data_IF_584418748457
#
_entry.id   IF_584418748457
#
_cell.length_a   1.000
_cell.length_b   1.000
_cell.length_c   1.000
_cell.angle_alpha   90.00
_cell.angle_beta   90.00
_cell.angle_gamma   90.00
#
_symmetry.space_group_name_H-M   'P 1'
#
loop_
_entity.id
_entity.type
_entity.pdbx_description
1 polymer ?
#
# COMPACT_ATOMS: atom_id res chain seq x y z
N UNK A 1 3.79 -3.07 -8.89
CA UNK A 1 5.30 -2.54 -8.71
C UNK A 1 5.13 -0.95 -8.31
N UNK A 2 6.01 -0.76 -7.45
CA UNK A 2 6.23 0.77 -6.69
C UNK A 2 8.11 0.89 -7.31
N UNK A 3 7.97 2.17 -8.01
CA UNK A 3 8.87 2.75 -9.29
C UNK A 3 9.42 4.02 -8.87
N UNK A 4 10.92 4.83 -8.23
CA UNK A 4 11.58 5.94 -8.19
C UNK A 4 12.47 5.89 -9.06
N UNK A 5 12.31 7.15 -9.93
CA UNK A 5 12.66 7.71 -10.79
C UNK A 5 13.92 8.46 -10.04
N UNK A 6 15.48 8.09 -10.27
CA UNK A 6 16.43 8.93 -9.45
C UNK A 6 17.28 9.80 -10.69
N UNK A 7 18.65 10.41 -10.00
CA UNK A 7 19.13 11.20 -11.33
C UNK A 7 19.63 10.84 -12.45
N UNK A 8 19.86 9.22 -12.14
CA UNK A 8 20.62 8.78 -13.24
C UNK A 8 20.07 6.82 -13.53
N UNK A 9 18.84 6.80 -12.60
CA UNK A 9 18.91 5.20 -12.84
C UNK A 9 17.11 5.46 -12.20
N UNK A 10 16.60 4.28 -12.30
CA UNK A 10 15.17 3.45 -11.81
C UNK A 10 15.46 2.88 -11.02
N UNK A 11 15.06 2.61 -9.57
CA UNK A 11 15.14 1.66 -8.61
C UNK A 11 13.34 1.57 -8.14
N UNK A 12 13.34 0.55 -7.84
CA UNK A 12 12.09 0.03 -7.31
C UNK A 12 11.90 -1.35 -7.02
N UNK A 13 10.83 -1.53 -6.77
CA UNK A 13 10.19 -3.30 -6.77
C UNK A 13 8.60 -3.70 -7.31
N UNK A 14 8.70 -4.65 -7.31
CA UNK A 14 7.58 -5.58 -7.23
C UNK A 14 7.20 -6.65 -6.70
N UNK A 15 5.63 -6.41 -6.39
CA UNK A 15 5.57 -8.19 -5.45
C UNK A 15 4.87 -9.36 -6.51
N UNK A 16 5.82 -10.12 -6.69
CA UNK A 16 5.17 -11.47 -7.31
C UNK A 16 4.11 -12.04 -6.26
N UNK A 17 2.72 -12.10 -6.52
CA UNK A 17 1.87 -12.79 -5.83
C UNK A 17 1.92 -14.29 -5.96
N UNK A 18 2.09 -14.52 -7.12
CA UNK A 18 2.28 -16.61 -7.08
C UNK A 18 3.72 -16.88 -6.03
N UNK A 19 4.89 -16.43 -6.02
CA UNK A 19 5.89 -16.58 -4.88
C UNK A 19 5.92 -15.66 -3.58
N UNK A 20 4.59 -14.93 -3.33
CA UNK A 20 4.67 -14.43 -1.93
C UNK A 20 6.11 -13.23 -1.71
N UNK A 21 6.62 -13.01 -2.80
CA UNK A 21 7.72 -12.07 -2.84
C UNK A 21 8.07 -11.24 -3.82
N UNK A 22 8.99 -9.81 -2.83
CA UNK A 22 8.82 -8.73 -3.42
C UNK A 22 10.76 -8.87 -4.03
N UNK A 23 10.32 -8.18 -5.28
CA UNK A 23 11.63 -8.42 -6.30
C UNK A 23 11.88 -7.34 -6.28
N UNK A 24 13.46 -7.05 -6.45
CA UNK A 24 13.80 -5.65 -6.68
C UNK A 24 13.85 -5.55 -8.04
N UNK A 25 14.02 -4.56 -8.38
CA UNK A 25 14.24 -3.84 -9.72
C UNK A 25 15.22 -2.30 -9.82
N UNK A 26 16.07 -2.22 -11.03
CA UNK A 26 16.69 -1.68 -11.22
C UNK A 26 16.78 -1.27 -13.00
N UNK A 27 16.89 0.00 -13.23
CA UNK A 27 16.57 0.47 -14.47
C UNK A 27 16.86 1.96 -15.33
N UNK A 28 16.27 2.41 -16.43
CA UNK A 28 16.76 3.27 -16.77
C UNK A 28 15.25 3.45 -17.76
N UNK A 29 15.06 4.97 -17.70
CA UNK A 29 13.79 5.48 -18.71
C UNK A 29 14.12 6.65 -19.67
N UNK A 30 14.03 6.53 -20.74
CA UNK A 30 13.79 8.25 -21.69
C UNK A 30 12.55 8.56 -21.64
N UNK A 31 12.19 9.66 -22.83
CA UNK A 31 10.92 9.68 -22.64
C UNK A 31 9.64 9.17 -23.56
N UNK A 32 10.44 7.43 -24.19
CA UNK A 32 9.39 6.70 -24.37
C UNK A 32 9.62 4.96 -24.39
N UNK A 33 11.03 5.01 -23.90
CA UNK A 33 10.52 3.76 -23.25
C UNK A 33 11.56 3.46 -21.98
N UNK A 34 11.24 1.96 -21.47
CA UNK A 34 11.76 1.85 -19.93
C UNK A 34 12.45 0.77 -19.63
N UNK A 35 13.33 0.41 -18.78
CA UNK A 35 14.33 -1.18 -18.84
C UNK A 35 14.50 -1.14 -17.70
N UNK A 36 13.63 -2.53 -17.21
CA UNK A 36 13.97 -2.74 -15.26
C UNK A 36 14.41 -4.03 -15.46
N UNK A 37 15.34 -3.91 -15.54
CA UNK A 37 16.41 -5.29 -14.95
C UNK A 37 16.18 -6.00 -13.31
N UNK A 38 15.35 -6.97 -13.13
CA UNK A 38 14.75 -7.80 -11.74
C UNK A 38 15.84 -8.58 -11.47
N UNK A 39 16.18 -8.81 -10.25
CA UNK A 39 17.29 -8.91 -8.80
C UNK A 39 16.34 -10.08 -8.06
N UNK A 40 17.51 -11.10 -8.05
CA UNK A 40 17.32 -12.17 -6.95
C UNK A 40 17.93 -12.12 -5.73
N UNK A 41 17.95 -12.22 -4.79
CA UNK A 41 18.28 -11.87 -3.16
C UNK A 41 19.84 -11.98 -3.50
N UNK A 42 20.49 -12.56 -4.33
CA UNK A 42 22.13 -12.49 -4.46
C UNK A 42 22.40 -11.69 -5.17
N UNK A 43 21.65 -10.46 -5.75
CA UNK A 43 21.86 -9.62 -6.80
C UNK A 43 21.97 -10.25 -8.39
N UNK A 44 21.61 -11.15 -8.66
CA UNK A 44 21.84 -12.02 -10.32
C UNK A 44 20.83 -11.45 -11.03
N UNK A 45 20.34 -11.42 -11.90
CA UNK A 45 19.81 -10.47 -12.77
C UNK A 45 18.85 -11.56 -13.39
N UNK A 46 17.84 -11.75 -13.31
CA UNK A 46 16.78 -12.80 -13.47
C UNK A 46 15.29 -12.67 -14.77
N UNK A 47 15.36 -11.59 -15.16
CA UNK A 47 14.27 -10.91 -16.25
C UNK A 47 14.96 -9.61 -16.43
N UNK A 48 14.25 -9.32 -17.58
CA UNK A 48 14.07 -7.76 -17.47
C UNK A 48 12.98 -7.06 -18.30
N UNK A 49 12.32 -6.55 -17.52
CA UNK A 49 10.79 -5.80 -18.08
C UNK A 49 11.78 -4.59 -19.24
N UNK A 50 11.10 -4.95 -20.43
CA UNK A 50 11.22 -3.72 -21.99
C UNK A 50 9.66 -3.34 -22.05
N UNK A 51 9.90 -1.99 -21.96
CA UNK A 51 8.61 -1.39 -21.86
C UNK A 51 8.82 0.00 -22.88
N UNK A 52 7.53 0.26 -23.39
CA UNK A 52 6.94 1.65 -23.92
C UNK A 52 5.93 2.11 -23.27
N UNK A 53 6.03 3.54 -23.19
CA UNK A 53 5.22 4.62 -22.79
C UNK A 53 4.82 5.48 -23.72
N UNK A 54 3.70 6.10 -23.62
CA UNK A 54 3.62 7.04 -24.24
C UNK A 54 3.34 8.45 -23.19
N UNK A 55 2.39 8.18 -21.99
CA UNK A 55 2.27 8.75 -21.01
C UNK A 55 3.15 7.76 -19.36
N UNK A 56 3.41 8.29 -18.57
CA UNK A 56 3.67 7.70 -17.09
C UNK A 56 3.02 6.97 -16.80
N UNK A 57 1.62 7.30 -16.97
CA UNK A 57 0.16 6.54 -16.28
C UNK A 57 0.06 5.04 -17.02
N UNK A 58 0.69 4.70 -18.50
CA UNK A 58 0.39 3.32 -18.75
C UNK A 58 1.70 3.01 -20.00
N UNK A 59 2.57 1.77 -19.25
CA UNK A 59 3.82 1.55 -20.02
C UNK A 59 3.34 -0.07 -19.76
N UNK A 60 3.98 -0.42 -21.35
CA UNK A 60 3.13 -1.67 -21.67
C UNK A 60 4.10 -2.29 -21.97
N UNK A 61 4.46 -3.76 -22.74
CA UNK A 61 5.63 -4.37 -23.31
C UNK A 61 5.64 -5.59 -22.43
N UNK A 62 7.08 -6.51 -22.48
CA UNK A 62 7.37 -7.51 -22.57
C UNK A 62 8.54 -7.44 -21.26
N UNK A 63 7.93 -8.66 -20.71
CA UNK A 63 9.05 -9.52 -19.90
C UNK A 63 9.54 -10.53 -20.45
N UNK A 64 11.31 -10.36 -19.85
CA UNK A 64 11.73 -11.83 -20.63
C UNK A 64 12.74 -12.17 -19.28
N UNK A 65 12.76 -13.54 -19.14
CA UNK A 65 13.47 -13.98 -17.88
C UNK A 65 15.27 -14.26 -18.23
N UNK A 66 15.77 -14.37 -17.58
CA UNK A 66 17.13 -14.10 -17.88
C UNK A 66 18.11 -15.04 -17.94
N UNK A 67 17.36 -16.25 -19.02
CA UNK A 67 18.22 -16.86 -20.05
C UNK A 67 17.74 -16.54 -21.34
N UNK A 68 16.34 -15.51 -21.56
CA UNK A 68 15.93 -15.45 -22.88
C UNK A 68 15.02 -16.14 -23.26
N UNK A 69 14.54 -17.08 -22.37
CA UNK A 69 13.81 -18.52 -23.52
C UNK A 69 12.64 -18.22 -22.96
N UNK A 70 11.68 -17.51 -21.76
CA UNK A 70 10.74 -17.23 -21.57
C UNK A 70 10.27 -15.57 -21.67
N UNK A 71 9.22 -15.54 -22.20
CA UNK A 71 8.27 -14.32 -22.11
C UNK A 71 7.12 -14.21 -22.31
N UNK A 72 6.82 -12.49 -21.37
CA UNK A 72 4.88 -12.43 -21.05
C UNK A 72 5.01 -11.19 -21.45
N UNK A 73 3.93 -10.56 -21.59
CA UNK A 73 3.22 -9.26 -21.91
C UNK A 73 3.35 -8.74 -20.69
N UNK A 74 3.40 -7.65 -20.26
CA UNK A 74 2.91 -6.67 -19.32
C UNK A 74 2.11 -5.43 -19.61
N UNK A 75 1.76 -4.94 -18.31
CA UNK A 75 1.11 -3.82 -18.46
C UNK A 75 0.72 -3.19 -16.98
N UNK A 76 1.32 -1.97 -17.16
CA UNK A 76 1.07 -1.35 -15.74
C UNK A 76 0.47 0.03 -15.93
N UNK A 77 -0.99 0.38 -15.24
CA UNK A 77 -1.55 1.69 -14.95
C UNK A 77 -0.89 2.16 -13.60
N UNK A 78 -0.67 3.47 -14.04
CA UNK A 78 -0.56 4.17 -12.69
C UNK A 78 -1.98 3.98 -11.65
N UNK A 79 -1.31 3.78 -10.36
CA UNK A 79 -2.22 3.66 -9.23
C UNK A 79 -2.34 4.71 -8.35
N UNK A 80 -0.75 5.60 -7.85
CA UNK A 80 -0.25 6.66 -7.11
C UNK A 80 0.68 7.51 -7.72
N UNK A 81 0.52 8.73 -7.27
CA UNK A 81 2.47 9.23 -7.61
C UNK A 81 2.56 10.07 -6.14
N UNK A 82 3.50 9.98 -5.19
CA UNK A 82 4.23 10.35 -4.06
C UNK A 82 5.23 10.94 -4.13
N UNK A 83 4.85 12.06 -4.60
CA UNK A 83 5.67 13.23 -4.70
C UNK A 83 6.70 13.57 -3.84
N UNK A 84 8.26 13.86 -3.95
CA UNK A 84 9.15 13.67 -3.15
C UNK A 84 9.61 12.09 -1.88
N UNK A 85 8.56 11.06 -2.15
CA UNK A 85 8.97 9.94 -1.43
C UNK A 85 10.31 9.81 -1.95
N UNK A 86 11.32 9.41 -0.51
CA UNK A 86 12.40 8.72 -0.82
C UNK A 86 12.10 7.22 -0.92
N UNK A 87 12.91 6.47 -1.74
CA UNK A 87 12.97 4.96 -2.01
C UNK A 87 13.63 4.77 -0.74
N UNK A 88 12.68 3.44 -0.08
CA UNK A 88 12.49 2.32 1.18
C UNK A 88 12.15 3.59 2.19
N UNK A 89 11.47 4.57 2.19
CA UNK A 89 10.49 5.48 2.91
C UNK A 89 9.26 5.73 2.35
N UNK A 90 8.60 5.46 1.57
CA UNK A 90 7.43 5.50 0.98
C UNK A 90 6.21 6.02 1.88
N UNK A 91 6.00 5.83 3.01
CA UNK A 91 5.11 6.47 4.47
C UNK A 91 5.88 7.11 5.01
N UNK A 92 7.14 6.93 5.20
CA UNK A 92 7.71 8.32 6.61
C UNK A 92 7.18 9.61 6.66
N UNK A 93 6.42 10.25 5.19
CA UNK A 93 5.72 11.24 5.69
C UNK A 93 4.24 11.73 6.45
N UNK A 94 4.25 10.13 6.23
CA UNK A 94 2.81 9.91 7.76
C UNK A 94 3.63 9.26 8.73
N UNK A 95 4.42 8.49 8.65
CA UNK A 95 4.60 7.52 10.24
C UNK A 95 5.83 8.17 10.73
N UNK A 96 7.09 8.90 10.38
CA UNK A 96 8.49 9.30 10.24
C UNK A 96 8.95 7.63 10.38
N UNK A 97 9.55 7.52 11.22
CA UNK A 97 10.70 6.62 11.25
C UNK A 97 10.12 4.95 11.19
N UNK A 98 9.04 4.95 11.44
CA UNK A 98 8.36 3.30 11.38
C UNK A 98 8.33 3.27 9.89
N UNK A 99 9.18 2.02 9.35
CA UNK A 99 9.40 0.71 8.62
C UNK A 99 8.45 0.77 7.25
N UNK A 100 8.98 0.85 5.74
CA UNK A 100 7.64 0.72 4.90
C UNK A 100 6.87 -1.07 5.42
N UNK A 101 7.80 -1.75 5.65
CA UNK A 101 7.48 -3.23 6.19
C UNK A 101 6.43 -3.04 7.48
N UNK A 102 6.97 -2.45 8.50
CA UNK A 102 5.62 -2.30 9.61
C UNK A 102 4.44 -1.97 9.16
N UNK A 103 4.54 -1.01 8.26
CA UNK A 103 3.44 -0.41 7.74
C UNK A 103 2.47 -1.42 7.38
N UNK A 104 3.28 -1.85 6.27
CA UNK A 104 2.46 -3.16 5.34
C UNK A 104 2.28 -4.32 6.22
N UNK A 105 2.86 -4.80 7.49
CA UNK A 105 2.42 -5.66 7.80
C UNK A 105 1.09 -5.21 8.82
N UNK A 106 0.86 -4.12 9.39
CA UNK A 106 0.05 -3.49 9.63
C UNK A 106 -1.10 -3.40 9.27
N UNK A 107 -1.22 -2.92 8.03
CA UNK A 107 -2.23 -2.80 7.04
C UNK A 107 -2.82 -4.37 6.87
N UNK A 108 -1.91 -5.75 6.65
CA UNK A 108 -2.03 -6.88 6.48
C UNK A 108 -2.97 -7.74 7.92
N UNK A 109 -2.65 -6.94 8.78
CA UNK A 109 -3.12 -7.46 10.01
C UNK A 109 -3.95 -7.12 10.52
N UNK A 110 -4.76 -5.28 10.00
CA UNK A 110 -6.13 -4.84 10.29
C UNK A 110 -7.02 -5.67 9.19
N UNK A 111 -6.36 -5.72 8.03
CA UNK A 111 -7.40 -6.35 6.86
C UNK A 111 -7.74 -7.95 7.27
N UNK A 112 -6.89 -8.59 8.15
CA UNK A 112 -7.34 -10.28 8.62
C UNK A 112 -8.27 -9.96 9.48
N UNK A 113 -8.51 -8.97 9.90
CA UNK A 113 -9.28 -8.73 11.16
C UNK A 113 -10.40 -8.37 10.83
N UNK A 114 -10.32 -7.45 9.63
CA UNK A 114 -11.91 -7.23 8.74
C UNK A 114 -12.33 -8.41 8.06
N UNK A 115 -11.53 -9.72 7.65
CA UNK A 115 -11.94 -10.79 7.14
C UNK A 115 -12.55 -11.38 7.94
N UNK A 116 -11.94 -11.85 9.37
CA UNK A 116 -12.48 -12.93 10.08
C UNK A 116 -13.61 -12.14 11.04
N UNK A 117 -13.82 -10.94 10.73
CA UNK A 117 -14.69 -10.39 11.71
C UNK A 117 -14.43 -10.49 13.44
N UNK A 118 -13.47 -9.87 13.47
CA UNK A 118 -12.16 -9.62 14.55
C UNK A 118 -12.23 -8.27 15.05
N UNK A 119 -13.85 -8.04 15.45
CA UNK A 119 -14.27 -6.12 16.05
C UNK A 119 -13.45 -6.16 16.93
N UNK A 120 -13.29 -6.49 18.41
CA UNK A 120 -12.48 -6.76 19.27
C UNK A 120 -10.99 -6.16 19.18
N UNK A 121 -10.22 -6.86 18.54
CA UNK A 121 -9.05 -6.34 18.16
C UNK A 121 -8.76 -5.50 17.45
N UNK A 122 -9.77 -5.25 15.80
CA UNK A 122 -9.51 -4.25 15.36
C UNK A 122 -9.84 -2.67 15.81
N UNK A 123 -10.80 -2.87 16.92
CA UNK A 123 -11.42 -1.98 17.74
C UNK A 123 -9.86 -1.70 18.54
N UNK A 124 -8.96 -2.54 18.91
CA UNK A 124 -7.81 -1.72 19.55
C UNK A 124 -6.80 -1.22 19.18
N UNK A 125 -6.95 -1.25 17.75
CA UNK A 125 -6.03 -0.50 16.60
C UNK A 125 -6.19 1.05 16.21
N UNK A 126 -7.71 1.20 16.83
CA UNK A 126 -8.15 2.75 16.58
C UNK A 126 -7.58 3.93 17.21
N UNK A 127 -7.76 4.58 17.11
CA UNK A 127 -7.15 6.17 18.12
C UNK A 127 -8.40 7.00 17.84
N UNK A 128 -9.10 6.92 19.27
CA UNK A 128 -10.46 7.08 19.56
C UNK A 128 -10.37 8.78 19.75
N UNK A 129 -11.32 9.24 19.75
CA UNK A 129 -12.36 9.18 19.11
C UNK A 129 -12.01 9.18 17.86
N UNK A 130 -13.36 8.61 16.67
CA UNK A 130 -13.21 8.71 15.21
C UNK A 130 -14.66 8.60 14.81
N UNK A 131 -14.50 9.73 13.25
CA UNK A 131 -15.33 10.14 12.50
C UNK A 131 -15.78 8.68 12.00
N UNK A 132 -17.21 8.31 11.95
CA UNK A 132 -17.83 7.17 10.77
C UNK A 132 -18.94 7.63 10.39
N UNK A 133 -19.58 7.19 9.08
CA UNK A 133 -21.18 7.07 8.47
C UNK A 133 -21.59 5.78 9.31
N UNK A 134 -22.93 6.07 9.43
CA UNK A 134 -23.70 5.12 10.24
C UNK A 134 -25.59 5.80 9.43
N UNK A 135 -25.85 4.94 8.55
CA UNK A 135 -27.11 5.66 7.85
C UNK A 135 -26.86 6.65 7.18
N UNK A 136 -25.78 7.15 6.68
CA UNK A 136 -25.17 8.37 5.61
C UNK A 136 -24.93 9.59 6.80
N UNK A 137 -24.97 9.24 7.74
CA UNK A 137 -24.90 10.39 9.05
C UNK A 137 -23.35 10.12 9.73
N UNK A 138 -22.87 11.53 9.71
CA UNK A 138 -21.37 11.37 10.37
C UNK A 138 -21.59 11.14 11.79
N UNK A 139 -21.47 9.97 12.77
CA UNK A 139 -21.04 9.89 13.80
C UNK A 139 -19.73 9.83 14.72
N UNK A 140 -19.48 10.29 15.43
CA UNK A 140 -18.49 10.34 16.28
C UNK A 140 -18.65 8.50 17.32
N UNK A 141 -17.34 8.37 16.89
CA UNK A 141 -17.90 7.18 18.20
C UNK A 141 -16.40 7.13 19.30
N UNK A 142 -16.43 7.39 20.26
CA UNK A 142 -15.65 7.60 21.47
C UNK A 142 -14.71 6.57 22.32
N UNK A 143 -15.12 5.62 21.43
CA UNK A 143 -14.43 4.11 22.40
C UNK A 143 -14.71 2.65 21.45
N UNK A 144 -13.35 2.11 22.42
CA UNK A 144 -14.01 0.41 21.68
C UNK A 144 -15.40 0.22 21.35
N UNK A 145 -15.80 0.46 23.10
CA UNK A 145 -17.28 -0.79 23.18
C UNK A 145 -18.57 -0.06 22.27
N UNK A 146 -18.04 1.87 22.05
CA UNK A 146 -18.88 1.81 21.18
C UNK A 146 -18.99 1.61 19.29
N UNK A 147 -17.66 1.05 19.47
CA UNK A 147 -17.16 0.85 17.73
C UNK A 147 -17.26 -0.33 17.72
N UNK A 148 -17.27 -1.50 18.54
CA UNK A 148 -18.02 -2.38 18.40
C UNK A 148 -19.31 -3.02 18.16
N UNK A 149 -20.19 -2.25 18.70
CA UNK A 149 -21.37 -1.96 18.93
C UNK A 149 -21.61 -1.33 17.80
N UNK A 150 -21.38 -0.64 16.74
CA UNK A 150 -21.54 -0.16 15.24
C UNK A 150 -20.80 -0.57 14.26
N UNK A 151 -20.28 -2.10 14.90
CA UNK A 151 -18.86 -2.48 13.99
C UNK A 151 -20.06 -3.23 12.69
N UNK A 152 -20.89 -3.69 12.30
CA UNK A 152 -21.70 -4.14 11.28
C UNK A 152 -22.36 -3.45 10.28
N UNK A 153 -22.41 -1.69 11.03
CA UNK A 153 -23.15 -1.02 10.26
C UNK A 153 -21.90 0.18 9.74
N UNK A 154 -20.65 0.04 10.19
CA UNK A 154 -19.40 0.77 9.36
C UNK A 154 -19.11 -0.42 8.44
N UNK A 155 -18.40 -1.69 8.80
CA UNK A 155 -18.23 -2.48 7.85
C UNK A 155 -19.02 -3.28 7.46
N UNK A 156 -20.23 -2.90 6.58
CA UNK A 156 -21.39 -3.39 5.49
C UNK A 156 -20.63 -4.09 4.67
N UNK A 157 -20.82 -5.29 3.75
CA UNK A 157 -20.52 -6.26 2.88
C UNK A 157 -19.41 -5.36 1.52
N UNK A 158 -20.38 -4.38 1.46
CA UNK A 158 -19.17 -3.44 -0.04
C UNK A 158 -18.04 -3.16 1.17
N UNK A 159 -17.93 -2.51 2.09
CA UNK A 159 -16.80 -2.15 2.59
C UNK A 159 -16.15 -3.39 2.92
N UNK A 160 -16.42 -4.56 3.56
CA UNK A 160 -15.82 -5.52 4.25
C UNK A 160 -14.95 -6.37 2.42
N UNK A 161 -16.00 -6.42 1.25
CA UNK A 161 -15.74 -6.71 0.04
C UNK A 161 -13.99 -5.80 -0.32
N UNK A 162 -14.56 -4.60 -0.45
CA UNK A 162 -13.49 -3.71 -0.91
C UNK A 162 -11.87 -4.06 -0.31
N UNK A 163 -12.52 -4.31 1.62
CA UNK A 163 -10.97 -4.34 1.90
C UNK A 163 -10.41 -5.59 1.78
N UNK A 164 -11.44 -6.81 1.74
CA UNK A 164 -10.66 -7.86 1.20
C UNK A 164 -9.48 -7.85 0.06
N UNK A 165 -10.41 -7.20 -1.24
CA UNK A 165 -9.91 -7.10 -1.86
C UNK A 165 -8.33 -6.33 -2.03
N UNK A 166 -8.17 -5.12 -0.85
CA UNK A 166 -7.00 -4.33 -0.81
C UNK A 166 -6.16 -4.93 -0.62
N UNK A 167 -4.93 -4.03 -1.50
CA UNK A 167 -3.43 -4.02 -1.52
C UNK A 167 -2.45 -3.87 -0.47
N UNK A 168 -2.36 -4.51 0.62
CA UNK A 168 -1.38 -4.17 1.98
C UNK A 168 -0.31 -3.51 1.55
N UNK A 169 0.35 -3.25 0.47
CA UNK A 169 1.58 -3.05 -0.33
C UNK A 169 1.41 -2.05 -1.14
N UNK A 170 2.53 -1.51 -0.85
CA UNK A 170 2.56 0.28 -1.87
C UNK A 170 1.63 0.74 -1.84
N UNK A 171 0.57 0.88 -0.59
CA UNK A 171 -0.38 2.00 -0.20
C UNK A 171 0.03 2.98 -0.46
N UNK A 172 -1.22 4.35 -0.58
CA UNK A 172 -1.06 6.08 -1.05
C UNK A 172 -0.26 6.02 0.43
N UNK A 173 0.24 7.27 0.23
CA UNK A 173 0.39 8.30 1.41
C UNK A 173 0.75 9.58 1.40
N UNK A 174 0.70 10.22 1.98
CA UNK A 174 0.92 11.64 2.31
C UNK A 174 0.59 12.11 4.02
N UNK A 175 0.88 13.96 3.75
CA UNK A 175 1.12 14.11 4.88
C UNK A 175 -0.35 13.76 5.80
N UNK A 176 -1.39 13.25 5.40
CA UNK A 176 -2.73 12.75 6.01
C UNK A 176 -2.70 11.63 6.50
N UNK A 177 -1.63 10.80 6.18
CA UNK A 177 -1.80 9.35 6.30
C UNK A 177 -1.69 8.56 5.22
N UNK A 178 -1.36 7.12 5.62
CA UNK A 178 -1.45 6.11 4.93
C UNK A 178 -2.61 5.65 4.59
N UNK A 179 -3.17 5.41 3.20
CA UNK A 179 -4.45 5.15 2.88
C UNK A 179 -4.54 3.82 2.72
N UNK A 180 -5.13 2.59 3.62
CA UNK A 180 -5.34 1.63 3.36
C UNK A 180 -6.79 1.30 2.59
N UNK A 181 -7.04 0.60 1.59
CA UNK A 181 -8.33 0.60 0.76
C UNK A 181 -8.73 1.10 -0.50
N UNK A 182 -9.59 1.10 -1.04
CA UNK A 182 -9.56 2.25 -2.30
C UNK A 182 -10.73 2.99 -2.43
N UNK A 183 -10.94 4.24 -3.33
CA UNK A 183 -12.08 4.92 -3.40
C UNK A 183 -12.77 5.42 -1.95
N UNK A 184 -14.08 5.21 -1.97
CA UNK A 184 -14.75 5.75 -0.75
C UNK A 184 -14.45 5.15 0.63
N UNK A 185 -14.35 4.05 0.31
CA UNK A 185 -13.86 2.44 1.21
C UNK A 185 -12.64 2.30 1.77
N UNK A 186 -11.97 3.34 2.24
CA UNK A 186 -10.69 3.24 3.65
C UNK A 186 -10.50 4.02 4.61
N UNK A 187 -9.40 3.56 4.90
CA UNK A 187 -9.00 4.00 6.41
C UNK A 187 -7.40 4.54 6.67
N UNK A 188 -7.53 5.44 7.26
CA UNK A 188 -5.90 6.14 7.51
C UNK A 188 -5.01 5.83 8.44
N UNK A 189 -3.96 5.66 8.20
CA UNK A 189 -2.96 5.01 9.34
C UNK A 189 -2.67 5.93 9.58
N UNK A 190 -2.07 6.26 11.05
CA UNK A 190 -1.18 6.96 11.36
C UNK A 190 0.34 7.36 12.13
N UNK A 191 1.17 6.97 12.44
CA UNK A 191 2.11 6.60 13.66
C UNK A 191 1.43 7.80 15.04
N UNK A 192 1.14 7.59 15.92
CA UNK A 192 0.75 8.36 16.91
C UNK A 192 1.78 8.20 18.08
N UNK A 193 2.42 9.10 18.62
CA UNK A 193 3.50 9.42 19.41
C UNK A 193 3.02 8.80 20.79
N UNK A 194 3.73 8.21 21.50
CA UNK A 194 3.70 7.31 22.73
C UNK A 194 4.24 8.02 23.92
N UNK A 195 3.88 8.15 25.67
CA UNK A 195 4.78 8.73 26.36
C UNK A 195 6.03 8.42 26.21
N UNK A 196 6.61 6.74 25.93
CA UNK A 196 7.64 6.73 25.89
C UNK A 196 8.91 7.18 25.10
N UNK A 197 8.38 8.19 24.34
CA UNK A 197 8.83 8.69 22.64
C UNK A 197 9.37 7.58 21.54
N UNK A 198 8.43 6.79 22.26
CA UNK A 198 7.64 5.74 20.79
C UNK A 198 6.72 6.40 19.98
N UNK A 199 6.65 5.94 18.84
CA UNK A 199 5.50 5.88 17.79
C UNK A 199 4.75 4.78 17.53
N UNK A 200 3.52 4.79 17.48
CA UNK A 200 2.56 3.36 17.37
C UNK A 200 1.60 3.58 15.89
N UNK A 201 1.45 2.85 15.04
CA UNK A 201 0.64 2.53 14.08
C UNK A 201 -0.68 2.80 14.41
N UNK A 202 -1.75 3.47 14.57
CA UNK A 202 -3.32 3.25 14.65
C UNK A 202 -4.12 3.99 13.31
N UNK A 203 -5.18 3.06 12.98
CA UNK A 203 -6.61 3.74 12.62
C UNK A 203 -6.82 5.08 12.89
N UNK A 204 -6.68 6.36 12.23
CA UNK A 204 -7.33 7.49 12.69
C UNK A 204 -8.07 7.79 11.56
N UNK A 205 -8.75 7.46 10.60
CA UNK A 205 -9.89 7.47 9.85
C UNK A 205 -10.55 5.95 9.32
N UNK A 206 -11.88 6.39 9.21
CA UNK A 206 -12.30 5.46 8.41
C UNK A 206 -14.06 5.92 7.73
N UNK A 207 -13.27 5.51 6.22
CA UNK A 207 -14.37 6.62 5.38
C UNK A 207 -15.24 4.64 5.02
N UNK A 208 -16.48 4.89 4.75
CA UNK A 208 -17.23 4.10 4.96
C UNK A 208 -18.85 4.41 4.43
#
# INVERSE_FOLDING_TARGET
MSIYPLSNEIVGSYFYKKQGEEIKLKGKADEKEIILYEYDKSGKNTGIFKGTMDTVDKIQGTWISGDGKINYPFSLSLKSILPGSEYGKRYAVAVGEISDKDVEKFASKIQSYIINDNKEKLAGEINYPINVKINDKTRKIQNKTEFIKNYDFIFNSKYKQVMTNAFSKYMFANYKGVMFGEGNYNMWINGIASTDGSSKLMITAINN
#
